data_IF_160933808874
#
_entry.id   IF_160933808874
#
_cell.length_a   1.000
_cell.length_b   1.000
_cell.length_c   1.000
_cell.angle_alpha   90.00
_cell.angle_beta   90.00
_cell.angle_gamma   90.00
#
_symmetry.space_group_name_H-M   'P 1'
#
loop_
_entity.id
_entity.type
_entity.pdbx_description
1 polymer ?
#
# COMPACT_ATOMS: atom_id res chain seq x y z
N UNK A 1 -4.65 16.84 -6.62
CA UNK A 1 -5.87 15.92 -6.99
C UNK A 1 -7.44 16.40 -6.96
N UNK A 2 -8.21 16.66 -7.77
CA UNK A 2 -9.45 17.30 -7.52
C UNK A 2 -10.19 15.60 -7.23
N UNK A 3 -11.03 15.21 -6.14
CA UNK A 3 -11.82 14.34 -6.37
C UNK A 3 -13.27 14.46 -6.60
N UNK A 4 -13.68 13.78 -7.38
CA UNK A 4 -15.09 14.32 -7.46
C UNK A 4 -16.37 13.68 -6.64
N UNK A 5 -17.42 13.86 -6.95
CA UNK A 5 -18.73 13.74 -5.94
C UNK A 5 -18.84 12.18 -6.09
N UNK A 6 -18.87 11.49 -6.82
CA UNK A 6 -18.99 10.32 -6.90
C UNK A 6 -17.84 8.87 -6.00
N UNK A 7 -16.47 9.78 -6.41
CA UNK A 7 -15.25 9.26 -5.54
C UNK A 7 -15.41 9.65 -3.84
N UNK A 8 -15.82 11.04 -3.21
CA UNK A 8 -16.04 11.53 -2.11
C UNK A 8 -17.14 10.70 -1.26
N UNK A 9 -18.05 9.81 -1.83
CA UNK A 9 -19.10 9.21 -1.69
C UNK A 9 -18.71 7.75 -1.47
N UNK A 10 -18.25 7.24 -2.11
CA UNK A 10 -17.57 5.71 -2.04
C UNK A 10 -16.16 6.02 -0.79
N UNK A 11 -15.08 6.85 -0.40
CA UNK A 11 -15.04 7.13 0.48
C UNK A 11 -15.72 7.06 1.66
N UNK A 12 -16.54 7.87 1.70
CA UNK A 12 -17.74 7.66 2.81
C UNK A 12 -18.11 6.67 3.38
N UNK A 13 -18.27 6.10 2.19
CA UNK A 13 -18.86 4.45 1.99
C UNK A 13 -17.77 3.62 2.94
N UNK A 14 -16.84 3.75 2.50
CA UNK A 14 -15.65 2.77 2.83
C UNK A 14 -15.54 3.14 4.29
N UNK A 15 -15.27 4.24 4.80
CA UNK A 15 -14.88 4.60 6.30
C UNK A 15 -16.19 3.95 7.12
N UNK A 16 -17.51 4.22 6.95
CA UNK A 16 -18.61 3.58 7.57
C UNK A 16 -18.52 2.18 7.31
N UNK A 17 -18.10 1.78 5.97
CA UNK A 17 -18.40 -0.09 6.09
C UNK A 17 -16.99 -0.54 7.02
N UNK A 18 -15.66 -0.20 6.96
CA UNK A 18 -14.54 -0.17 7.92
C UNK A 18 -15.55 -0.09 9.54
N UNK A 19 -15.45 0.76 9.52
CA UNK A 19 -16.16 1.12 11.02
C UNK A 19 -17.27 -0.12 11.58
N UNK A 20 -17.91 -0.21 10.92
CA UNK A 20 -19.15 -1.27 10.83
C UNK A 20 -18.53 -2.51 10.77
N UNK A 21 -17.65 -3.21 10.34
CA UNK A 21 -16.85 -4.49 10.74
C UNK A 21 -15.96 -4.39 11.58
N UNK A 22 -15.22 -3.25 11.77
CA UNK A 22 -14.21 -3.01 13.37
C UNK A 22 -14.62 -3.10 14.36
N UNK A 23 -17.01 -3.19 14.24
CA UNK A 23 -17.24 -3.37 15.97
C UNK A 23 -16.66 -4.88 16.24
N UNK A 24 -17.04 -5.70 15.04
CA UNK A 24 -16.47 -7.49 15.40
C UNK A 24 -15.58 -8.01 15.13
N UNK A 25 -14.79 -7.34 14.36
CA UNK A 25 -13.60 -7.94 13.71
C UNK A 25 -11.94 -7.53 14.07
N UNK A 26 -12.19 -6.38 14.72
CA UNK A 26 -10.41 -6.01 15.16
C UNK A 26 -10.04 -5.93 13.89
N UNK A 27 -10.37 -5.19 12.55
CA UNK A 27 -9.75 -5.17 11.41
C UNK A 27 -8.29 -4.04 11.66
N UNK A 28 -8.47 -2.98 12.13
CA UNK A 28 -7.66 -2.09 12.98
C UNK A 28 -7.62 -1.59 14.17
N UNK A 29 -6.79 -1.18 14.76
CA UNK A 29 -6.66 -0.19 15.91
C UNK A 29 -7.77 0.30 16.54
N UNK A 30 -7.80 0.45 17.68
CA UNK A 30 -8.92 1.93 18.64
C UNK A 30 -8.15 3.30 17.83
N UNK A 31 -7.16 3.58 17.70
CA UNK A 31 -6.63 4.62 18.01
C UNK A 31 -6.37 4.93 15.99
N UNK A 32 -6.48 4.10 15.26
CA UNK A 32 -6.55 3.92 13.91
C UNK A 32 -8.52 3.89 13.27
N UNK A 33 -9.40 3.16 13.82
CA UNK A 33 -10.59 3.88 13.74
C UNK A 33 -10.98 5.56 14.04
N UNK A 34 -10.32 5.83 15.45
CA UNK A 34 -10.61 7.55 15.61
C UNK A 34 -9.98 8.76 14.53
N UNK A 35 -9.02 7.95 13.38
CA UNK A 35 -8.52 8.68 12.72
C UNK A 35 -8.72 8.40 11.45
N UNK A 36 -10.01 7.96 10.89
CA UNK A 36 -10.00 6.94 9.31
C UNK A 36 -9.41 8.38 8.24
N UNK A 37 -9.95 9.36 8.56
CA UNK A 37 -9.66 10.52 7.45
C UNK A 37 -8.73 10.73 7.31
N UNK A 38 -7.94 10.86 8.39
CA UNK A 38 -5.92 10.95 8.00
C UNK A 38 -5.90 10.08 7.80
N UNK A 39 -5.75 8.87 7.84
CA UNK A 39 -5.57 7.34 6.87
C UNK A 39 -5.94 7.30 5.32
N UNK A 40 -7.34 8.03 5.12
CA UNK A 40 -7.72 8.01 3.86
C UNK A 40 -6.73 9.45 3.26
N UNK A 41 -6.28 10.39 3.95
CA UNK A 41 -5.34 11.55 3.37
C UNK A 41 -4.13 10.83 3.11
N UNK A 42 -3.58 10.32 4.09
CA UNK A 42 -2.69 10.11 3.99
C UNK A 42 -2.30 9.34 2.51
N UNK A 43 -3.04 8.26 2.67
CA UNK A 43 -3.02 7.31 1.50
C UNK A 43 -3.24 8.36 0.29
N UNK A 44 -4.24 8.98 -0.27
CA UNK A 44 -4.07 9.69 -1.30
C UNK A 44 -3.32 10.89 -1.38
N UNK A 45 -2.25 11.16 -0.37
CA UNK A 45 -1.04 12.08 -0.70
C UNK A 45 0.18 11.13 -1.54
N UNK A 46 0.25 9.75 -1.26
CA UNK A 46 0.72 9.77 -1.99
C UNK A 46 0.73 8.99 -3.87
N UNK A 47 -0.82 8.75 -4.08
CA UNK A 47 -1.32 8.58 -4.96
C UNK A 47 -0.42 9.42 -6.84
N UNK A 48 -0.20 10.49 -6.38
CA UNK A 48 0.29 11.30 -7.71
C UNK A 48 1.85 10.56 -8.08
N UNK A 49 2.36 9.88 -7.35
CA UNK A 49 3.54 9.34 -7.12
C UNK A 49 3.89 7.83 -7.96
N UNK A 50 2.62 7.06 -7.33
CA UNK A 50 2.35 5.48 -8.09
C UNK A 50 2.16 5.38 -9.15
N UNK A 51 3.13 3.67 -9.88
CA UNK A 51 2.58 3.45 -11.02
C UNK A 51 1.10 3.20 -11.13
N UNK A 52 1.05 2.81 -12.62
CA UNK A 52 -0.24 1.73 -13.28
C UNK A 52 -0.84 0.39 -11.98
N UNK A 53 0.33 -0.30 -12.18
CA UNK A 53 0.15 -1.32 -10.97
C UNK A 53 0.77 -1.48 -9.81
N UNK A 54 -0.25 -2.13 -8.92
CA UNK A 54 0.34 -1.58 -7.34
C UNK A 54 0.19 -2.89 -6.29
N UNK A 55 0.95 -3.73 -6.13
CA UNK A 55 0.35 -4.59 -5.13
C UNK A 55 0.89 -4.04 -3.73
N UNK A 56 -0.63 -4.04 -2.90
CA UNK A 56 -0.72 -3.78 -1.67
C UNK A 56 -0.15 -4.83 -0.69
N UNK A 57 0.60 -4.84 0.08
CA UNK A 57 1.17 -6.43 1.10
C UNK A 57 0.91 -5.94 2.08
N UNK A 58 -0.26 -6.76 2.61
CA UNK A 58 -0.70 -7.07 4.56
C UNK A 58 -1.65 -6.00 4.24
N UNK A 59 -2.48 -5.28 3.13
CA UNK A 59 -3.19 -4.27 3.06
C UNK A 59 -4.30 -4.26 4.28
N UNK A 60 -4.77 -5.48 5.23
CA UNK A 60 -5.45 -4.94 6.72
C UNK A 60 -6.80 -4.32 6.61
N UNK A 61 -6.75 -3.12 7.08
CA UNK A 61 -8.57 -2.88 6.93
C UNK A 61 -8.50 -1.24 5.69
N UNK A 62 -7.64 -1.77 4.60
CA UNK A 62 -7.40 -1.86 3.21
C UNK A 62 -6.87 -0.62 2.44
N UNK A 63 -5.99 0.19 3.90
CA UNK A 63 -5.05 1.31 3.62
C UNK A 63 -3.11 0.53 3.28
N UNK A 64 -2.94 1.42 2.35
CA UNK A 64 -3.76 2.65 1.41
C UNK A 64 -4.36 2.13 0.25
N UNK A 65 -4.31 0.93 -0.57
CA UNK A 65 -4.96 0.40 -1.66
C UNK A 65 -6.25 1.06 -1.85
N UNK A 66 -7.31 0.62 -1.07
CA UNK A 66 -8.95 0.66 -1.48
C UNK A 66 -9.11 2.65 -1.27
N UNK A 67 -8.07 3.69 -0.56
CA UNK A 67 -8.28 4.64 -0.81
C UNK A 67 -8.11 5.35 -1.98
N UNK A 68 -6.74 4.43 -2.74
CA UNK A 68 -5.91 4.74 -3.77
C UNK A 68 -6.88 4.24 -5.44
N UNK A 69 -7.86 2.78 -5.17
CA UNK A 69 -8.60 2.41 -6.08
C UNK A 69 -9.75 3.44 -6.43
N UNK A 70 -10.21 4.00 -5.24
CA UNK A 70 -11.44 4.72 -4.99
C UNK A 70 -10.90 6.03 -6.01
N UNK A 71 -9.86 6.81 -5.66
CA UNK A 71 -9.78 7.71 -7.02
C UNK A 71 -8.88 7.33 -7.88
N UNK A 72 -8.30 5.93 -8.44
CA UNK A 72 -7.52 6.05 -9.82
C UNK A 72 -8.06 4.94 -10.57
N UNK A 73 -8.92 4.81 -11.60
CA UNK A 73 -9.44 3.72 -12.18
C UNK A 73 -8.53 3.50 -12.84
N UNK A 74 -7.51 4.24 -13.62
CA UNK A 74 -6.52 3.89 -14.40
C UNK A 74 -5.65 2.87 -14.30
N UNK A 75 -5.60 2.63 -13.08
CA UNK A 75 -4.68 1.85 -11.71
C UNK A 75 -5.35 0.41 -11.31
N UNK A 76 -4.47 -0.53 -11.99
CA UNK A 76 -5.10 -2.00 -11.52
C UNK A 76 -3.88 -2.08 -9.51
N UNK A 77 -5.11 -2.74 -8.79
CA UNK A 77 -4.31 -2.31 -7.77
C UNK A 77 -4.61 -4.52 -7.01
N UNK A 78 -3.48 -5.01 -7.05
CA UNK A 78 -3.35 -6.09 -5.83
C UNK A 78 -3.44 -6.22 -4.53
N UNK A 79 -4.73 -6.13 -3.58
CA UNK A 79 -4.77 -6.33 -1.77
C UNK A 79 -4.07 -7.49 -1.89
N UNK A 80 -2.78 -7.69 -1.12
CA UNK A 80 -2.28 -8.88 -0.58
C UNK A 80 -2.57 -8.77 0.83
N UNK A 81 -3.46 -10.09 1.78
CA UNK A 81 -3.78 -10.24 3.06
C UNK A 81 -3.80 -11.36 3.31
N UNK A 82 -3.14 -12.11 4.13
CA UNK A 82 -2.80 -13.94 4.81
C UNK A 82 -3.83 -13.87 5.86
N UNK A 83 -4.85 -12.81 6.57
CA UNK A 83 -5.56 -13.10 7.97
C UNK A 83 -7.06 -13.20 6.63
N UNK A 84 -7.45 -14.75 6.84
CA UNK A 84 -8.69 -14.34 6.12
C UNK A 84 -9.54 -13.96 6.35
N UNK A 85 -10.15 -13.02 7.65
CA UNK A 85 -11.07 -12.33 8.19
C UNK A 85 -10.91 -10.49 7.88
N UNK A 86 -9.60 -10.23 7.56
CA UNK A 86 -9.37 -8.91 6.52
C UNK A 86 -9.51 -9.16 5.13
N UNK A 87 -9.17 -10.15 4.72
CA UNK A 87 -9.75 -10.80 3.35
C UNK A 87 -10.49 -10.94 2.86
N UNK A 88 -11.46 -11.02 3.87
CA UNK A 88 -13.06 -11.50 3.38
C UNK A 88 -13.78 -10.04 3.63
N UNK A 89 -12.81 -9.29 4.50
CA UNK A 89 -13.48 -7.43 4.32
C UNK A 89 -13.44 -6.97 3.31
N UNK A 90 -12.27 -7.55 2.41
CA UNK A 90 -11.35 -6.58 1.57
C UNK A 90 -12.22 -6.80 0.15
N UNK A 91 -12.89 -8.22 0.37
CA UNK A 91 -13.23 -8.35 -0.91
C UNK A 91 -14.86 -8.05 -1.44
N UNK A 92 -15.46 -7.99 0.58
CA UNK A 92 -16.94 -7.11 0.35
C UNK A 92 -16.70 -6.12 -0.17
N UNK A 93 -15.69 -5.66 0.53
CA UNK A 93 -15.51 -3.78 0.34
C UNK A 93 -15.56 -3.41 -0.99
N UNK A 94 -14.78 -4.11 -1.65
CA UNK A 94 -14.25 -3.98 -3.23
C UNK A 94 -15.97 -4.31 -4.49
N UNK A 95 -16.24 -5.62 -3.66
CA UNK A 95 -17.73 -5.72 -3.93
C UNK A 95 -19.02 -4.58 -4.06
N UNK A 96 -18.91 -4.01 -2.72
CA UNK A 96 -20.26 -2.99 -2.47
C UNK A 96 -19.79 -1.69 -2.47
N UNK A 97 -17.81 -1.50 -3.22
CA UNK A 97 -17.62 -0.42 -3.51
C UNK A 97 -17.77 -0.33 -5.56
N UNK A 98 -18.20 -1.61 -5.98
CA UNK A 98 -18.09 -1.55 -7.27
C UNK A 98 -16.36 -1.53 -7.88
N UNK A 99 -15.71 -1.55 -7.15
CA UNK A 99 -13.79 -1.70 -7.32
C UNK A 99 -13.66 -2.74 -8.59
N UNK A 100 -13.82 -1.89 -9.79
CA UNK A 100 -13.44 -3.12 -11.07
C UNK A 100 -11.82 -3.32 -11.06
N UNK A 101 -11.33 -2.57 -10.68
CA UNK A 101 -10.05 -2.08 -10.97
C UNK A 101 -9.27 -2.93 -9.87
N UNK A 102 -9.74 -3.68 -8.44
CA UNK A 102 -9.28 -3.79 -7.20
C UNK A 102 -9.29 -5.74 -7.45
N UNK A 103 -8.36 -6.25 -7.14
CA UNK A 103 -8.66 -7.49 -7.04
C UNK A 103 -7.37 -7.70 -5.17
N UNK A 104 -8.25 -8.93 -4.64
CA UNK A 104 -7.78 -9.59 -3.56
C UNK A 104 -7.17 -10.62 -3.48
N UNK A 105 -6.21 -10.63 -2.76
CA UNK A 105 -5.23 -12.18 -2.87
C UNK A 105 -5.27 -13.12 -1.58
N UNK A 106 -6.09 -13.38 -0.86
CA UNK A 106 -6.20 -14.24 0.11
C UNK A 106 -4.42 -15.28 0.93
N UNK A 107 -3.14 -14.71 0.79
CA UNK A 107 -2.31 -15.52 0.56
C UNK A 107 -1.20 -15.00 1.38
N UNK A 108 -0.18 -15.34 1.29
CA UNK A 108 1.21 -14.81 2.04
C UNK A 108 1.82 -14.27 0.56
N UNK A 109 2.51 -13.27 0.66
CA UNK A 109 3.47 -12.33 0.07
C UNK A 109 4.27 -13.17 -0.60
N UNK A 110 4.94 -14.02 0.19
CA UNK A 110 6.16 -14.95 -0.22
C UNK A 110 5.78 -16.22 -0.82
N UNK A 111 4.66 -16.18 -1.40
CA UNK A 111 4.23 -17.23 -2.50
C UNK A 111 3.79 -16.39 -3.34
N UNK A 112 4.07 -15.55 -3.50
CA UNK A 112 4.20 -14.84 -5.36
C UNK A 112 5.17 -14.02 -5.42
N UNK A 113 4.99 -14.22 -6.83
CA UNK A 113 6.26 -14.09 -8.06
C UNK A 113 5.58 -13.58 -9.09
N UNK A 114 6.68 -12.26 -9.81
CA UNK A 114 6.51 -11.61 -10.65
C UNK A 114 5.61 -12.01 -11.97
N UNK A 115 5.55 -13.35 -12.24
CA UNK A 115 4.26 -13.70 -13.13
C UNK A 115 2.88 -13.42 -12.76
N UNK A 116 2.65 -13.69 -11.17
CA UNK A 116 1.52 -13.48 -10.66
C UNK A 116 0.63 -11.97 -11.31
N UNK A 117 1.09 -11.23 -11.26
CA UNK A 117 0.80 -9.45 -11.93
C UNK A 117 1.42 -9.00 -12.88
N UNK A 118 0.19 -8.20 -13.42
CA UNK A 118 0.68 -7.31 -14.89
C UNK A 118 2.15 -6.57 -14.51
N UNK A 119 3.14 -6.29 -15.38
CA UNK A 119 3.98 -5.72 -15.23
C UNK A 119 4.57 -4.08 -16.35
N UNK A 120 5.31 -3.39 -15.83
CA UNK A 120 5.69 -3.38 -14.60
C UNK A 120 4.70 -2.74 -13.34
N UNK A 121 5.37 -3.33 -12.13
CA UNK A 121 4.66 -2.74 -11.25
C UNK A 121 5.20 -2.05 -9.80
N UNK A 122 4.68 -2.12 -9.10
CA UNK A 122 5.07 -0.87 -7.35
C UNK A 122 4.32 -1.63 -6.48
N UNK A 123 5.48 -2.53 -6.08
CA UNK A 123 4.79 -2.95 -4.50
C UNK A 123 4.56 -2.14 -3.30
N UNK A 124 3.12 -1.97 -2.71
CA UNK A 124 3.02 -0.89 -1.68
C UNK A 124 3.20 -1.23 -0.72
N UNK A 125 3.39 -0.32 0.42
CA UNK A 125 3.71 -1.15 1.97
C UNK A 125 3.15 -0.10 2.74
N UNK A 126 2.31 -0.49 3.95
CA UNK A 126 2.00 0.78 4.91
C UNK A 126 2.08 -0.05 6.46
N UNK A 127 2.69 0.47 7.41
CA UNK A 127 3.34 -0.55 8.69
C UNK A 127 3.03 -2.05 8.36
N UNK A 128 3.99 -2.36 7.57
CA UNK A 128 3.98 -4.27 7.36
C UNK A 128 5.10 -4.65 8.34
N UNK A 129 5.82 -3.65 8.60
CA UNK A 129 7.30 -4.30 9.45
C UNK A 129 8.19 -3.12 9.02
N UNK A 130 9.79 -3.40 9.87
CA UNK A 130 11.09 -3.04 9.43
C UNK A 130 11.34 -3.16 7.60
N UNK A 131 11.84 -2.18 7.33
CA UNK A 131 12.27 -2.05 6.09
C UNK A 131 13.05 -3.67 5.50
N UNK A 132 13.81 -4.51 6.23
CA UNK A 132 14.79 -5.97 6.13
C UNK A 132 13.51 -6.46 6.29
N UNK A 133 12.58 -6.68 6.97
CA UNK A 133 11.25 -7.69 7.26
C UNK A 133 10.85 -7.54 6.17
N UNK A 134 10.25 -6.26 5.58
CA UNK A 134 9.67 -6.00 4.30
C UNK A 134 10.73 -6.33 2.93
N UNK A 135 11.65 -6.17 2.93
CA UNK A 135 12.31 -6.83 1.68
C UNK A 135 12.60 -8.03 1.83
N UNK A 136 12.99 -8.85 3.02
CA UNK A 136 13.00 -10.44 2.85
C UNK A 136 11.72 -11.28 2.15
N UNK A 137 10.20 -10.16 2.81
CA UNK A 137 8.80 -10.97 2.43
C UNK A 137 8.48 -10.79 1.07
N UNK A 138 9.14 -9.62 0.61
CA UNK A 138 8.92 -9.44 -1.07
C UNK A 138 9.83 -9.82 -1.88
N UNK A 139 10.92 -10.18 -1.39
CA UNK A 139 12.10 -11.11 -2.13
C UNK A 139 12.10 -11.19 -3.67
N UNK A 140 10.97 -12.14 -3.88
CA UNK A 140 10.54 -13.17 -5.16
C UNK A 140 10.20 -11.85 -5.91
N UNK A 141 8.99 -10.83 -5.59
CA UNK A 141 8.21 -10.16 -6.43
C UNK A 141 9.42 -8.69 -6.56
N UNK A 142 10.49 -8.96 -6.10
CA UNK A 142 11.64 -7.62 -6.56
C UNK A 142 12.87 -8.06 -7.42
N UNK A 143 12.53 -9.45 -8.20
CA UNK A 143 13.58 -10.06 -8.76
C UNK A 143 12.96 -9.61 -10.51
N UNK A 144 11.89 -8.85 -10.27
CA UNK A 144 11.38 -8.08 -11.65
C UNK A 144 12.52 -6.65 -11.63
N UNK A 145 12.97 -6.73 -12.85
CA UNK A 145 14.09 -5.77 -13.08
C UNK A 145 13.11 -3.98 -12.84
N UNK A 146 12.30 -3.55 -13.26
CA UNK A 146 11.75 -2.80 -13.17
C UNK A 146 10.49 -2.26 -11.83
N UNK A 147 10.62 -3.68 -10.68
CA UNK A 147 10.06 -3.72 -9.70
C UNK A 147 10.47 -2.43 -8.63
N UNK A 148 9.48 -1.65 -8.30
CA UNK A 148 9.60 -0.34 -6.92
C UNK A 148 9.05 -1.03 -5.88
N UNK A 149 9.44 -0.85 -4.66
CA UNK A 149 9.22 -0.86 -3.37
C UNK A 149 9.17 0.14 -3.03
N UNK A 150 7.68 0.85 -2.17
CA UNK A 150 6.83 1.83 -2.28
C UNK A 150 6.96 1.93 -0.48
N UNK A 151 7.32 2.22 0.49
CA UNK A 151 6.74 2.51 1.54
C UNK A 151 6.25 3.73 2.12
N UNK A 152 5.55 3.20 2.91
CA UNK A 152 4.80 4.56 3.61
C UNK A 152 5.42 4.72 5.00
N UNK A 153 6.09 5.87 5.33
CA UNK A 153 6.56 6.00 6.14
C UNK A 153 6.51 7.19 7.56
N UNK A 154 7.11 7.15 8.84
CA UNK A 154 6.97 8.40 9.11
C UNK A 154 8.62 8.93 9.60
N UNK A 155 8.99 10.17 9.34
CA UNK A 155 9.68 11.04 8.87
C UNK A 155 10.60 10.59 11.39
N UNK A 156 11.49 11.13 11.36
CA UNK A 156 12.55 10.48 10.31
C UNK A 156 12.65 9.27 10.09
N UNK A 157 13.55 8.61 9.10
CA UNK A 157 13.51 7.35 8.45
C UNK A 157 14.75 6.29 9.41
N UNK A 158 14.18 5.87 10.68
CA UNK A 158 15.25 4.86 11.49
C UNK A 158 15.55 4.00 11.12
N UNK A 159 15.08 3.04 10.24
CA UNK A 159 15.76 1.62 9.56
C UNK A 159 16.06 1.82 8.05
N UNK A 160 16.96 1.34 7.43
CA UNK A 160 17.36 1.29 5.79
C UNK A 160 17.71 0.03 5.47
N UNK A 161 17.92 -0.21 4.22
CA UNK A 161 18.12 -1.79 3.93
C UNK A 161 19.54 -2.04 4.19
N UNK A 162 19.83 -3.06 4.89
CA UNK A 162 21.44 -3.47 4.84
C UNK A 162 22.31 -3.21 4.17
N UNK A 163 23.72 -2.98 4.18
CA UNK A 163 24.72 -2.94 3.04
C UNK A 163 24.57 -5.09 2.11
N UNK A 164 24.51 -5.78 2.77
CA UNK A 164 24.36 -6.75 2.14
C UNK A 164 23.35 -6.44 0.96
N UNK A 165 22.25 -5.87 1.30
CA UNK A 165 20.49 -5.89 0.06
C UNK A 165 21.39 -5.51 -1.26
N UNK A 166 21.20 -5.90 -2.05
CA UNK A 166 21.29 -5.69 -4.03
C UNK A 166 19.92 -4.60 -3.92
N UNK A 167 19.14 -3.85 -2.82
CA UNK A 167 18.45 -2.83 -3.24
C UNK A 167 18.80 -1.42 -2.57
N UNK A 168 18.63 -0.92 -3.04
CA UNK A 168 19.27 0.88 -2.06
C UNK A 168 17.45 1.61 -2.01
N UNK A 169 17.48 2.88 -1.46
CA UNK A 169 16.69 3.76 -1.02
C UNK A 169 17.07 4.80 -2.13
N UNK A 170 16.70 4.96 -3.69
CA UNK A 170 16.88 5.87 -4.79
C UNK A 170 15.67 7.49 -4.48
N UNK A 171 14.99 7.12 -3.86
CA UNK A 171 13.91 8.06 -3.50
C UNK A 171 13.57 8.57 -1.94
N UNK A 172 13.07 9.76 -1.14
CA UNK A 172 12.26 10.30 -0.10
C UNK A 172 11.36 11.41 -0.76
N UNK A 173 10.73 10.92 -0.34
CA UNK A 173 9.01 12.14 -1.07
C UNK A 173 8.29 12.35 0.05
N UNK A 174 8.42 13.85 1.11
CA UNK A 174 7.59 14.49 1.97
C UNK A 174 6.52 14.45 1.42
N UNK A 175 5.30 13.82 1.82
CA UNK A 175 3.83 13.55 1.78
C UNK A 175 3.32 14.45 2.35
N UNK A 176 1.95 14.76 2.12
CA UNK A 176 1.27 15.63 2.81
C UNK A 176 0.78 15.17 4.24
N UNK A 177 0.34 15.68 5.41
CA UNK A 177 -0.32 15.31 6.44
C UNK A 177 -1.23 15.93 6.71
N UNK A 178 -2.30 15.75 7.53
CA UNK A 178 -3.69 16.66 7.89
C UNK A 178 -3.26 16.90 9.25
N UNK A 179 -2.65 16.48 10.07
CA UNK A 179 -1.92 17.06 11.52
C UNK A 179 -0.75 17.54 11.73
N UNK A 180 -0.15 17.89 12.65
CA UNK A 180 1.22 18.60 13.16
C UNK A 180 2.12 17.63 13.65
N UNK A 181 1.53 16.29 14.31
CA UNK A 181 2.89 15.85 15.06
C UNK A 181 3.82 14.87 14.06
N UNK A 182 3.28 14.50 13.11
CA UNK A 182 4.54 13.33 12.08
C UNK A 182 4.76 13.78 11.24
N UNK A 183 5.84 14.15 10.09
CA UNK A 183 5.78 13.97 8.87
C UNK A 183 5.81 12.89 8.32
N UNK A 184 5.02 12.43 7.21
CA UNK A 184 5.08 11.04 6.19
C UNK A 184 5.88 11.49 5.13
N UNK A 185 6.33 10.03 4.86
CA UNK A 185 6.99 10.34 4.06
C UNK A 185 6.80 8.86 3.20
N UNK A 186 6.71 9.00 1.38
CA UNK A 186 7.09 7.92 0.94
C UNK A 186 8.62 7.56 0.42
N UNK A 187 9.34 6.47 0.58
CA UNK A 187 10.22 6.12 0.69
C UNK A 187 10.57 4.91 -0.62
N UNK A 188 10.84 5.25 -1.47
CA UNK A 188 11.43 4.48 -2.57
C UNK A 188 12.58 3.73 -2.79
N UNK A 189 12.58 2.67 -2.65
CA UNK A 189 13.40 1.47 -2.73
C UNK A 189 13.53 0.54 -4.27
N UNK A 190 14.81 0.17 -4.67
CA UNK A 190 14.99 -0.07 -5.97
C UNK A 190 16.42 -1.10 -6.22
N UNK A 191 16.39 -1.87 -7.39
CA UNK A 191 17.84 -2.37 -6.86
C UNK A 191 18.88 -2.08 -7.54
N UNK A 192 19.68 -1.94 -7.06
CA UNK A 192 21.34 -1.04 -7.42
C UNK A 192 21.42 -1.18 -9.02
N UNK A 193 21.48 -0.78 -9.86
CA UNK A 193 22.35 -0.72 -10.82
C UNK A 193 23.75 -1.42 -10.66
N UNK A 194 23.42 -2.72 -11.66
CA UNK A 194 25.10 -3.21 -12.00
C UNK A 194 25.91 -1.71 -12.69
N UNK A 195 27.08 -1.82 -12.13
CA UNK A 195 28.33 -1.39 -12.64
C UNK A 195 28.53 -1.86 -13.94
N UNK A 196 28.09 -1.54 -14.89
CA UNK A 196 29.36 -2.59 -16.05
C UNK A 196 30.94 -1.83 -16.05
N UNK A 197 31.92 -2.69 -15.40
CA UNK A 197 32.83 -2.42 -15.21
C UNK A 197 33.62 -2.81 -16.74
N UNK A 198 33.67 -1.53 -17.26
CA UNK A 198 34.65 -1.96 -18.72
C UNK A 198 35.87 -2.40 -18.22
#
# INVERSE_FOLDING_TARGET
>A
MKINKEQREALRQFKLHLSKWNLTHNLVSKSQTNNLDDHIFDSLSIQPYLGKNLIDVGSGGGFPGIPIAIVSEDKKIFLIESNSKKASFLLHTINKLALTNTKVLNTRVEELGPKDFPQPYEVLTRAFGTTNKTIKAIKALMTEPKAKLRMMRTAPLNDRPTHQSQLKITQIINTKTKGKDKQRILVTIEKKKKQCTR
#
